data_IF_738705564199
#
_entry.id   IF_738705564199
#
_cell.length_a   1.000
_cell.length_b   1.000
_cell.length_c   1.000
_cell.angle_alpha   90.00
_cell.angle_beta   90.00
_cell.angle_gamma   90.00
#
_symmetry.space_group_name_H-M   'P 1'
#
loop_
_entity.id
_entity.type
_entity.pdbx_description
1 polymer ?
#
# COMPACT_ATOMS: atom_id res chain seq x y z
N UNK A 1 -13.94 -12.23 13.68
CA UNK A 1 -13.56 -13.62 14.00
C UNK A 1 -13.74 -14.40 13.07
N UNK A 2 -15.11 -14.70 12.22
CA UNK A 2 -15.56 -14.96 11.03
C UNK A 2 -15.47 -14.45 9.61
N UNK A 3 -14.74 -13.50 9.49
CA UNK A 3 -14.55 -12.98 8.32
C UNK A 3 -13.33 -13.76 7.56
N UNK A 4 -12.59 -14.55 7.89
CA UNK A 4 -11.07 -14.95 7.71
C UNK A 4 -10.14 -13.97 7.14
N UNK A 5 -10.33 -12.80 8.23
CA UNK A 5 -9.15 -11.90 8.40
C UNK A 5 -7.79 -12.68 9.46
N UNK A 6 -6.24 -12.89 9.32
CA UNK A 6 -5.22 -13.12 10.01
C UNK A 6 -5.23 -12.45 11.22
N UNK A 7 -5.21 -13.08 12.03
CA UNK A 7 -5.70 -12.58 13.64
C UNK A 7 -4.58 -11.50 13.91
N UNK A 8 -2.97 -11.29 13.05
CA UNK A 8 -2.04 -10.32 13.27
C UNK A 8 -2.46 -8.73 12.48
N UNK A 9 -3.13 -8.88 11.33
CA UNK A 9 -3.90 -8.00 10.70
C UNK A 9 -4.94 -7.22 11.33
N UNK A 10 -5.75 -8.17 11.97
CA UNK A 10 -6.65 -7.58 12.78
C UNK A 10 -5.67 -6.75 14.32
N UNK A 11 -5.25 -7.21 14.84
CA UNK A 11 -4.69 -6.66 16.16
C UNK A 11 -3.91 -5.37 15.90
N UNK A 12 -3.68 -5.42 14.66
CA UNK A 12 -2.21 -4.49 14.09
C UNK A 12 -3.28 -3.53 14.01
N UNK A 13 -4.36 -3.45 13.55
CA UNK A 13 -5.28 -2.39 12.92
C UNK A 13 -6.18 -2.08 14.44
N UNK A 14 -6.49 -2.68 14.94
CA UNK A 14 -7.11 -2.62 16.59
C UNK A 14 -6.19 -1.82 17.26
N UNK A 15 -5.07 -1.97 17.37
CA UNK A 15 -4.12 -1.69 18.44
C UNK A 15 -3.62 -0.04 18.08
N UNK A 16 -3.81 0.67 16.30
CA UNK A 16 -3.79 1.32 15.90
C UNK A 16 -5.29 2.65 16.22
N UNK A 17 -6.53 1.92 16.11
CA UNK A 17 -7.42 2.17 16.49
C UNK A 17 -7.66 3.01 17.76
N UNK A 18 -7.35 1.84 18.75
CA UNK A 18 -6.88 1.99 20.00
C UNK A 18 -6.47 3.56 20.53
N UNK A 19 -4.86 3.40 19.84
CA UNK A 19 -3.64 4.54 20.10
C UNK A 19 -4.48 5.94 19.61
N UNK A 20 -5.38 5.97 18.73
CA UNK A 20 -6.02 6.87 17.96
C UNK A 20 -7.63 7.18 18.92
N UNK A 21 -8.08 6.50 19.85
CA UNK A 21 -8.89 6.83 20.43
C UNK A 21 -8.73 7.86 21.40
N UNK A 22 -7.38 7.11 22.60
CA UNK A 22 -7.17 7.61 23.41
C UNK A 22 -6.63 9.35 23.77
N UNK A 23 -5.86 9.48 22.00
CA UNK A 23 -5.46 11.20 21.99
C UNK A 23 -6.41 11.79 21.49
N UNK A 24 -7.83 11.62 21.21
CA UNK A 24 -8.99 12.33 21.31
C UNK A 24 -9.66 12.83 22.13
N UNK A 25 -9.66 14.36 21.81
CA UNK A 25 -10.54 15.20 23.08
C UNK A 25 -11.74 15.22 23.08
N UNK A 26 -12.25 14.99 21.57
CA UNK A 26 -13.83 15.08 21.44
C UNK A 26 -14.39 13.93 20.84
N UNK A 27 -15.74 13.88 21.06
CA UNK A 27 -16.95 12.97 21.20
C UNK A 27 -16.82 13.02 19.63
N UNK A 28 -17.27 13.63 18.63
CA UNK A 28 -17.35 13.63 17.66
C UNK A 28 -16.36 13.27 16.64
N UNK A 29 -15.13 13.61 17.25
CA UNK A 29 -14.30 13.33 16.31
C UNK A 29 -13.88 11.35 16.82
N UNK A 30 -14.33 11.07 17.65
CA UNK A 30 -14.45 9.73 18.13
C UNK A 30 -15.40 8.92 17.09
N UNK A 31 -16.38 9.58 16.91
CA UNK A 31 -17.65 8.55 15.90
C UNK A 31 -17.11 9.18 14.46
N UNK A 32 -16.23 9.99 13.83
CA UNK A 32 -15.61 9.91 12.58
C UNK A 32 -14.66 8.93 12.77
N UNK A 33 -14.39 8.69 13.60
CA UNK A 33 -12.80 7.41 14.06
C UNK A 33 -13.69 5.94 13.45
N UNK A 34 -14.55 6.03 14.30
CA UNK A 34 -15.65 4.50 14.38
C UNK A 34 -15.87 4.26 13.37
N UNK A 35 -16.74 5.26 12.36
CA UNK A 35 -16.96 5.58 10.93
C UNK A 35 -15.95 5.01 9.96
N UNK A 36 -14.49 5.62 9.86
CA UNK A 36 -13.46 5.58 9.34
C UNK A 36 -12.99 3.87 9.81
N UNK A 37 -12.93 3.27 10.92
CA UNK A 37 -12.72 1.91 11.19
C UNK A 37 -13.53 1.05 10.56
N UNK A 38 -14.90 1.23 10.95
CA UNK A 38 -16.02 0.36 10.13
C UNK A 38 -16.02 0.23 8.54
N UNK A 39 -15.46 1.93 7.70
CA UNK A 39 -15.16 1.42 6.43
C UNK A 39 -13.81 0.85 6.36
N UNK A 40 -12.67 1.03 6.65
CA UNK A 40 -11.44 -0.15 6.75
C UNK A 40 -11.62 -1.77 6.26
N UNK A 41 -12.54 -1.76 7.79
CA UNK A 41 -13.19 -3.08 7.95
C UNK A 41 -13.80 -3.58 6.83
N UNK A 42 -14.69 -3.16 6.06
CA UNK A 42 -15.41 -3.56 5.41
C UNK A 42 -14.47 -3.38 4.37
N UNK A 43 -14.11 -2.39 3.83
CA UNK A 43 -12.77 -2.78 2.54
C UNK A 43 -12.05 -3.91 2.37
N UNK A 44 -11.67 -4.02 4.09
CA UNK A 44 -10.72 -5.44 4.01
C UNK A 44 -11.73 -6.84 3.54
N UNK A 45 -12.83 -6.60 4.41
CA UNK A 45 -13.55 -7.88 3.76
C UNK A 45 -14.28 -7.67 2.37
N UNK A 46 -14.42 -6.62 1.88
CA UNK A 46 -14.83 -6.87 0.50
C UNK A 46 -13.77 -7.24 -0.32
N UNK A 47 -12.11 -6.56 0.07
CA UNK A 47 -10.82 -7.25 -0.84
C UNK A 47 -10.82 -8.65 -0.62
N UNK A 48 -11.18 -9.47 0.80
CA UNK A 48 -11.26 -10.88 1.05
C UNK A 48 -12.28 -11.53 0.12
N UNK A 49 -13.47 -10.71 -0.04
CA UNK A 49 -14.33 -11.30 -0.87
C UNK A 49 -14.07 -11.27 -2.02
N UNK A 50 -13.82 -10.39 -2.69
CA UNK A 50 -13.34 -10.33 -4.44
C UNK A 50 -12.26 -10.56 -4.80
N UNK A 51 -11.13 -11.26 -3.86
CA UNK A 51 -10.00 -11.98 -4.02
C UNK A 51 -10.82 -13.55 -2.87
N UNK A 52 -11.97 -13.96 -4.31
CA UNK A 52 -12.79 -15.36 -3.84
C UNK A 52 -11.50 -16.53 -3.91
N UNK A 53 -11.20 -16.59 -2.96
CA UNK A 53 -9.60 -17.92 -2.67
C UNK A 53 -9.43 -17.18 -1.79
N UNK A 54 -7.97 -17.57 -0.81
CA UNK A 54 -7.04 -17.02 0.00
C UNK A 54 -6.09 -16.78 -1.15
N UNK A 55 -5.77 -15.27 -0.42
CA UNK A 55 -4.87 -14.34 -1.03
C UNK A 55 -3.64 -15.66 -1.23
N UNK A 56 -3.14 -15.78 -2.46
CA UNK A 56 -1.86 -16.98 -2.33
C UNK A 56 -0.38 -17.04 -1.42
N UNK A 57 -0.68 -17.84 -0.97
CA UNK A 57 1.23 -17.32 -0.24
C UNK A 57 1.75 -16.88 -0.98
N UNK A 58 2.24 -16.95 -2.40
CA UNK A 58 2.70 -15.95 -2.78
C UNK A 58 2.07 -14.39 -3.49
N UNK A 59 1.50 -14.75 -3.16
CA UNK A 59 0.73 -12.48 -3.39
C UNK A 59 0.92 -11.97 -2.07
N UNK A 60 0.92 -12.62 -0.98
CA UNK A 60 1.07 -11.77 0.23
C UNK A 60 2.79 -12.16 0.48
N UNK A 61 3.76 -12.86 -0.01
CA UNK A 61 5.01 -12.99 -0.05
C UNK A 61 5.71 -11.87 -0.70
N UNK A 62 4.88 -11.40 -1.67
CA UNK A 62 5.22 -10.19 -2.72
C UNK A 62 5.03 -8.74 -2.36
N UNK A 63 3.91 -8.58 -1.41
CA UNK A 63 3.37 -7.50 -0.93
C UNK A 63 3.80 -7.44 0.39
N UNK A 64 4.50 -8.43 1.47
CA UNK A 64 5.27 -8.41 2.26
C UNK A 64 6.91 -7.70 1.83
N UNK A 65 7.28 -8.26 1.03
CA UNK A 65 8.67 -7.91 0.34
C UNK A 65 8.64 -6.81 -0.14
N UNK A 66 7.83 -6.14 -1.07
CA UNK A 66 7.44 -4.50 -1.35
C UNK A 66 7.22 -3.56 -0.44
N UNK A 67 6.29 -3.75 1.10
CA UNK A 67 6.05 -3.44 2.08
C UNK A 67 7.54 -3.12 2.77
N UNK A 68 8.25 -4.16 2.63
CA UNK A 68 9.49 -3.95 3.68
C UNK A 68 10.74 -3.01 2.87
N UNK A 69 10.78 -3.00 1.90
CA UNK A 69 11.81 -2.58 0.68
C UNK A 69 11.21 -1.53 -0.21
N UNK A 70 10.14 -0.81 0.25
CA UNK A 70 9.99 0.62 -0.37
C UNK A 70 10.78 1.67 -0.52
N UNK A 71 11.77 2.01 0.51
CA UNK A 71 12.86 2.67 -0.07
C UNK A 71 14.04 2.48 -0.67
N UNK A 72 13.64 1.50 -0.93
CA UNK A 72 15.05 0.62 -1.96
C UNK A 72 14.66 0.36 -3.58
N UNK A 73 15.72 0.32 -4.73
CA UNK A 73 15.00 0.24 -6.02
C UNK A 73 14.73 -1.63 -5.68
N UNK A 74 13.24 -1.33 -5.79
CA UNK A 74 12.83 -2.98 -5.99
C UNK A 74 13.20 -3.87 -7.19
N UNK A 75 13.79 -5.16 -7.26
CA UNK A 75 14.00 -5.64 -8.38
C UNK A 75 13.35 -6.73 -8.21
N UNK A 76 12.61 -7.71 -9.73
CA UNK A 76 11.97 -8.63 -10.04
C UNK A 76 12.66 -9.70 -9.07
N UNK A 77 14.05 -9.53 -9.81
CA UNK A 77 14.84 -11.01 -9.37
C UNK A 77 15.07 -10.84 -7.44
N UNK A 78 15.04 -10.16 -7.02
CA UNK A 78 15.26 -10.15 -5.73
C UNK A 78 13.43 -10.60 -4.68
N UNK A 79 12.37 -10.11 -5.31
CA UNK A 79 11.51 -11.05 -4.81
C UNK A 79 11.33 -12.15 -5.62
N UNK A 80 11.57 -12.21 -5.98
CA UNK A 80 11.65 -14.49 -7.18
C UNK A 80 12.67 -14.73 -5.98
N UNK A 81 13.38 -14.59 -5.23
CA UNK A 81 14.49 -15.01 -4.40
C UNK A 81 14.44 -15.16 -3.34
N UNK A 82 13.33 -13.94 -3.13
CA UNK A 82 12.56 -14.20 -1.54
C UNK A 82 11.48 -15.42 -1.38
N UNK A 83 10.79 -15.43 -2.84
CA UNK A 83 9.52 -16.21 -2.76
C UNK A 83 10.34 -17.14 -2.98
N UNK A 84 11.61 -18.34 -3.10
CA UNK A 84 12.35 -19.01 -3.74
C UNK A 84 11.31 -19.64 -4.67
N UNK A 85 11.66 -18.66 -5.74
CA UNK A 85 11.35 -18.79 -7.58
C UNK A 85 11.89 -18.18 -8.36
N UNK A 86 12.16 -18.71 -9.77
CA UNK A 86 12.84 -18.14 -10.97
C UNK A 86 11.97 -16.78 -11.31
N UNK A 87 12.53 -15.48 -12.09
CA UNK A 87 12.36 -14.76 -11.96
C UNK A 87 11.05 -14.67 -13.40
N UNK A 88 10.92 -16.01 -13.68
CA UNK A 88 10.16 -16.02 -15.30
C UNK A 88 8.74 -16.70 -14.66
N UNK A 89 9.17 -18.01 -13.69
CA UNK A 89 8.31 -18.65 -12.56
C UNK A 89 7.46 -17.68 -11.91
N UNK A 90 8.32 -16.44 -11.04
CA UNK A 90 7.34 -15.63 -10.28
C UNK A 90 6.43 -14.73 -10.92
N UNK A 91 7.07 -14.32 -12.51
CA UNK A 91 6.10 -13.58 -13.16
C UNK A 91 4.75 -13.70 -13.94
N UNK A 92 4.99 -15.44 -14.15
CA UNK A 92 4.04 -15.65 -14.89
C UNK A 92 3.12 -16.20 -13.50
N UNK A 93 3.39 -16.66 -12.77
CA UNK A 93 2.78 -16.92 -11.37
C UNK A 93 1.85 -16.18 -10.98
N UNK A 94 2.35 -14.70 -10.89
CA UNK A 94 2.05 -13.63 -9.88
C UNK A 94 0.70 -13.28 -11.38
N UNK A 95 1.46 -12.60 -12.65
CA UNK A 95 0.32 -12.93 -13.63
C UNK A 95 -1.23 -13.50 -13.78
N UNK A 96 -0.68 -14.74 -13.56
CA UNK A 96 -1.98 -16.12 -13.48
C UNK A 96 -3.03 -15.64 -12.26
N UNK A 97 -2.02 -15.08 -11.17
CA UNK A 97 -3.06 -15.38 -9.65
C UNK A 97 -3.51 -13.58 -9.83
N UNK A 98 -2.97 -12.54 -10.23
CA UNK A 98 -3.71 -11.14 -10.25
C UNK A 98 -3.79 -10.75 -11.31
N UNK A 99 -3.78 -11.19 -12.32
CA UNK A 99 -4.60 -10.58 -13.66
C UNK A 99 -3.14 -9.23 -14.38
N UNK A 100 -2.21 -9.19 -13.12
CA UNK A 100 -1.76 -7.74 -13.26
C UNK A 100 -0.15 -8.52 -13.52
N UNK A 101 0.63 -7.71 -14.61
CA UNK A 101 1.71 -7.38 -14.14
C UNK A 101 2.90 -7.17 -13.39
N UNK A 102 3.71 -7.92 -12.44
CA UNK A 102 4.66 -7.96 -11.53
C UNK A 102 5.20 -6.09 -10.96
N UNK A 103 5.59 -5.47 -11.98
CA UNK A 103 6.35 -4.56 -12.42
C UNK A 103 5.28 -3.23 -11.89
N UNK A 104 4.33 -3.63 -12.89
CA UNK A 104 2.68 -2.21 -13.05
C UNK A 104 2.27 -2.66 -11.29
N UNK A 105 2.50 -3.40 -10.93
CA UNK A 105 2.17 -3.73 -9.26
C UNK A 105 2.58 -3.00 -8.35
N UNK A 106 4.33 -3.22 -8.46
CA UNK A 106 5.16 -2.67 -7.14
C UNK A 106 4.77 -1.02 -7.82
N UNK A 107 4.95 -0.64 -8.82
CA UNK A 107 4.47 0.41 -9.56
C UNK A 107 3.64 1.35 -8.63
N UNK A 108 2.33 0.91 -8.40
CA UNK A 108 1.20 0.88 -7.81
C UNK A 108 1.32 1.13 -6.79
N UNK A 109 1.87 0.25 -5.63
CA UNK A 109 2.29 0.15 -4.86
C UNK A 109 2.98 1.43 -3.65
N UNK A 110 4.22 1.71 -4.62
CA UNK A 110 4.37 3.32 -4.70
C UNK A 110 3.59 4.40 -4.54
N UNK A 111 3.00 4.41 -5.65
CA UNK A 111 1.71 5.58 -5.60
C UNK A 111 1.22 5.74 -5.12
N UNK A 112 0.39 4.51 -4.23
CA UNK A 112 -0.44 4.65 -3.04
C UNK A 112 -0.05 4.82 -1.34
N UNK A 113 1.13 4.68 -1.85
CA UNK A 113 2.18 4.73 -0.65
C UNK A 113 2.58 6.66 -0.76
N UNK A 114 2.78 7.40 -2.30
CA UNK A 114 2.99 8.66 -2.49
C UNK A 114 2.05 9.09 -2.26
N UNK A 115 0.70 8.80 -2.38
CA UNK A 115 -0.47 9.62 -1.85
C UNK A 115 -0.73 10.06 -0.33
N UNK A 116 -0.32 8.70 0.29
CA UNK A 116 -0.42 8.85 1.86
C UNK A 116 0.99 9.64 2.52
N UNK A 117 1.81 9.91 1.71
CA UNK A 117 3.23 10.66 2.49
C UNK A 117 2.50 12.48 2.10
N UNK A 118 1.63 12.13 0.40
CA UNK A 118 1.46 13.58 0.23
C UNK A 118 0.37 14.32 1.46
N UNK A 119 -0.32 13.84 1.21
CA UNK A 119 -1.56 13.85 2.41
C UNK A 119 -1.37 14.35 3.73
N UNK A 120 -0.73 13.34 4.56
CA UNK A 120 -0.55 12.95 5.56
C UNK A 120 1.15 13.36 6.43
N UNK A 121 1.93 14.07 5.71
CA UNK A 121 2.92 14.80 5.93
C UNK A 121 3.36 15.40 5.32
N UNK A 122 4.19 16.84 6.00
CA UNK A 122 4.64 17.71 5.55
C UNK A 122 6.01 17.84 4.59
N UNK A 123 6.60 16.43 4.47
CA UNK A 123 7.49 16.01 3.51
C UNK A 123 7.58 16.53 2.19
N UNK A 124 9.02 17.03 2.16
CA UNK A 124 8.71 17.81 0.79
C UNK A 124 9.19 16.74 -0.60
N UNK A 125 8.65 16.69 -1.66
CA UNK A 125 8.89 15.69 -2.98
C UNK A 125 10.34 15.34 -3.29
N UNK A 126 11.44 15.82 -2.59
CA UNK A 126 12.71 14.98 -2.94
C UNK A 126 12.82 13.97 -1.70
N UNK A 127 12.26 14.01 -0.48
CA UNK A 127 12.42 13.62 0.57
C UNK A 127 11.16 11.91 0.23
N UNK A 128 10.22 12.27 -0.05
CA UNK A 128 8.97 10.97 -0.70
C UNK A 128 9.53 10.50 -1.35
N UNK A 129 10.16 11.28 -2.84
CA UNK A 129 10.79 10.12 -3.66
C UNK A 129 12.01 9.10 -2.82
N UNK A 130 12.73 9.43 -2.48
CA UNK A 130 14.57 8.91 -1.77
C UNK A 130 13.34 7.73 -0.83
N UNK A 131 12.18 8.24 0.29
CA UNK A 131 11.52 7.28 0.97
C UNK A 131 10.95 6.03 -0.31
N UNK A 132 10.49 6.01 -1.44
CA UNK A 132 10.08 5.07 -2.36
C UNK A 132 10.95 4.75 -3.14
N UNK A 133 12.61 5.02 -2.96
CA UNK A 133 13.63 4.35 -3.91
C UNK A 133 13.39 5.08 -5.14
N UNK A 134 12.85 5.53 -5.32
CA UNK A 134 13.31 6.55 -6.99
C UNK A 134 14.47 7.15 -7.06
N UNK A 135 14.87 7.06 -8.17
CA UNK A 135 16.59 7.56 -8.58
C UNK A 135 16.72 9.14 -8.70
N UNK A 136 15.46 9.99 -8.49
CA UNK A 136 15.29 11.27 -9.08
C UNK A 136 14.14 11.42 -8.29
N UNK A 137 13.51 12.78 -7.62
CA UNK A 137 12.44 13.78 -7.87
C UNK A 137 12.03 14.16 -8.93
N UNK A 138 12.68 14.12 -9.80
CA UNK A 138 11.85 14.26 -11.60
C UNK A 138 11.37 12.72 -12.49
N UNK A 139 11.92 11.78 -11.87
CA UNK A 139 11.12 10.50 -12.15
C UNK A 139 10.19 10.15 -11.20
N UNK A 140 9.95 10.31 -10.18
CA UNK A 140 8.71 10.32 -9.10
C UNK A 140 8.14 11.34 -9.39
N UNK A 141 8.00 12.26 -10.21
CA UNK A 141 6.84 13.58 -10.57
C UNK A 141 6.66 12.76 -11.74
N UNK A 142 7.19 12.72 -12.77
CA UNK A 142 6.74 11.85 -13.79
C UNK A 142 5.65 10.78 -13.81
N UNK A 143 6.38 9.65 -13.04
CA UNK A 143 5.62 8.59 -12.64
C UNK A 143 4.38 8.44 -12.04
N UNK A 144 4.15 9.58 -11.24
CA UNK A 144 3.20 9.87 -10.28
C UNK A 144 2.56 10.30 -11.40
N UNK A 145 2.53 11.48 -12.06
CA UNK A 145 1.85 12.46 -13.09
C UNK A 145 1.24 11.26 -14.19
N UNK A 146 2.17 10.31 -14.71
CA UNK A 146 1.25 8.89 -15.43
C UNK A 146 0.29 8.44 -15.30
N UNK A 147 0.77 7.82 -13.11
CA UNK A 147 -0.29 7.77 -13.04
C UNK A 147 -1.88 7.90 -12.41
N UNK A 148 -2.00 9.30 -12.21
CA UNK A 148 -2.50 10.11 -11.61
C UNK A 148 -3.16 11.12 -12.35
N UNK A 149 -2.81 11.45 -13.91
CA UNK A 149 -3.40 12.52 -14.62
C UNK A 149 -2.33 13.68 -13.88
N UNK A 150 -1.88 14.25 -12.64
CA UNK A 150 -1.66 15.65 -12.45
C UNK A 150 -0.52 15.17 -11.67
N UNK A 151 0.10 16.35 -11.13
CA UNK A 151 1.66 16.39 -10.77
C UNK A 151 1.55 16.31 -9.05
N UNK A 152 2.70 15.30 -8.07
CA UNK A 152 2.63 15.66 -6.61
C UNK A 152 1.99 16.71 -5.66
N UNK A 153 2.99 17.73 -6.38
CA UNK A 153 2.27 18.74 -5.81
C UNK A 153 0.94 19.34 -6.31
N UNK A 154 0.56 19.44 -7.68
CA UNK A 154 -1.31 19.73 -7.73
C UNK A 154 -1.88 19.17 -6.76
N UNK A 155 -1.97 17.29 -6.73
CA UNK A 155 -2.55 16.53 -5.81
C UNK A 155 -3.00 17.12 -4.63
N UNK A 156 -1.39 17.03 -3.76
CA UNK A 156 -1.09 18.05 -2.38
C UNK A 156 -2.20 19.00 -2.30
N UNK A 157 -2.26 19.97 -3.56
CA UNK A 157 -3.23 21.18 -3.02
C UNK A 157 -4.58 20.92 -3.60
N UNK A 158 -4.94 19.88 -4.07
CA UNK A 158 -6.55 19.70 -4.69
C UNK A 158 -7.09 19.00 -3.03
N UNK A 159 -6.56 18.36 -2.12
CA UNK A 159 -6.71 17.51 -1.13
C UNK A 159 -6.39 18.08 0.19
N UNK A 160 -5.82 19.13 0.27
CA UNK A 160 -5.47 20.61 1.48
C UNK A 160 -6.67 21.61 0.98
#
# INVERSE_FOLDING_TARGET
IQAGLPAEEVLETEEHYISKCESLPDMERIKNLQYHMILDYADQVRKLKQCGGSQSRLVRNVLQYIRSHMAEPIRTADIAAYCGKSRGGLTTEFKKQTGRNLSDFIQQQKMQEAETLLLKTEQNLSQISSLLGFSSQSHFTRVFKEVHGMTPTEFRKSQG
#
